data_IF_837674639947
#
_entry.id   IF_837674639947
#
_cell.length_a   1.000
_cell.length_b   1.000
_cell.length_c   1.000
_cell.angle_alpha   90.00
_cell.angle_beta   90.00
_cell.angle_gamma   90.00
#
_symmetry.space_group_name_H-M   'P 1'
#
loop_
_entity.id
_entity.type
_entity.pdbx_description
1 polymer ?
#
# COMPACT_ATOMS: atom_id res chain seq x y z
N UNK A 1 -2.17 9.90 -28.49
CA UNK A 1 -1.97 10.13 -26.99
C UNK A 1 -1.62 8.88 -26.49
N UNK A 2 -0.05 8.68 -26.09
CA UNK A 2 0.36 6.96 -26.17
C UNK A 2 -0.30 6.76 -24.26
N UNK A 3 -1.00 5.85 -24.27
CA UNK A 3 -1.64 5.52 -23.35
C UNK A 3 -0.41 4.38 -22.52
N UNK A 4 -0.14 5.25 -21.59
CA UNK A 4 1.37 4.64 -20.78
C UNK A 4 0.46 3.43 -19.92
N UNK A 5 0.88 2.72 -19.82
CA UNK A 5 0.55 1.73 -18.91
C UNK A 5 1.43 2.09 -17.37
N UNK A 6 -0.27 2.42 -16.87
CA UNK A 6 0.00 2.85 -15.54
C UNK A 6 0.53 2.01 -14.23
N UNK A 7 -0.10 0.76 -13.98
CA UNK A 7 0.39 -0.46 -13.48
C UNK A 7 -0.12 -1.91 -14.29
N UNK A 8 0.27 -2.85 -14.38
CA UNK A 8 0.15 -4.06 -14.88
C UNK A 8 -0.80 -4.65 -13.83
N UNK A 9 -1.20 -4.58 -13.08
CA UNK A 9 -1.99 -4.92 -12.32
C UNK A 9 -2.69 -3.95 -11.05
N UNK A 10 -3.74 -4.04 -10.85
CA UNK A 10 -4.16 -3.40 -9.27
C UNK A 10 -4.35 -4.23 -7.83
N UNK A 11 -3.41 -5.54 -7.82
CA UNK A 11 -3.82 -5.65 -7.00
C UNK A 11 -2.70 -6.84 -6.79
N UNK A 12 -2.04 -7.53 -6.01
CA UNK A 12 -1.27 -8.61 -5.59
C UNK A 12 -0.99 -9.48 -4.45
N UNK A 13 -1.04 -10.57 -4.22
CA UNK A 13 -1.06 -11.44 -3.77
C UNK A 13 -0.59 -10.84 -2.05
N UNK A 14 -0.49 -11.19 -1.26
CA UNK A 14 0.26 -10.53 -0.25
C UNK A 14 0.99 -10.69 0.24
N UNK A 15 1.81 -12.41 -0.23
CA UNK A 15 2.97 -12.49 -0.20
C UNK A 15 4.00 -12.02 -0.98
N UNK A 16 3.57 -11.54 -2.27
CA UNK A 16 4.58 -10.91 -3.01
C UNK A 16 4.52 -9.11 -2.93
N UNK A 17 3.30 -8.75 -1.86
CA UNK A 17 3.40 -7.12 -1.44
C UNK A 17 4.70 -7.06 -0.35
N UNK A 18 4.71 -8.54 0.62
CA UNK A 18 5.71 -9.17 1.28
C UNK A 18 7.11 -8.43 0.63
N UNK A 19 7.38 -9.27 0.07
CA UNK A 19 8.75 -8.85 -1.24
C UNK A 19 8.49 -7.56 -1.52
N UNK A 20 8.24 -6.44 -2.30
CA UNK A 20 8.09 -5.05 -1.93
C UNK A 20 8.60 -4.39 -0.95
N UNK A 21 7.68 -4.57 0.20
CA UNK A 21 7.95 -3.54 1.25
C UNK A 21 9.32 -4.21 2.37
N UNK A 22 9.85 -5.48 1.77
CA UNK A 22 11.00 -5.72 2.67
C UNK A 22 10.60 -6.47 3.89
N UNK A 23 9.58 -7.05 4.07
CA UNK A 23 8.66 -7.83 5.23
C UNK A 23 8.92 -9.52 4.66
N UNK A 24 8.66 -9.43 6.04
CA UNK A 24 8.14 -11.69 5.70
C UNK A 24 6.82 -11.80 5.49
N UNK A 25 6.22 -12.89 4.90
CA UNK A 25 5.12 -13.15 4.98
C UNK A 25 3.97 -13.14 6.07
N UNK A 26 4.45 -13.56 7.13
CA UNK A 26 4.28 -13.86 8.31
C UNK A 26 4.21 -12.17 9.12
N UNK A 27 5.18 -11.56 8.90
CA UNK A 27 4.92 -9.87 9.42
C UNK A 27 3.59 -9.23 8.35
N UNK A 28 3.36 -9.70 7.53
CA UNK A 28 2.47 -9.04 6.56
C UNK A 28 0.96 -9.76 6.91
N UNK A 29 0.97 -11.09 6.90
CA UNK A 29 -0.59 -11.62 7.38
C UNK A 29 -1.06 -10.98 8.95
N UNK A 30 -0.47 -10.59 9.87
CA UNK A 30 0.14 -10.12 11.05
C UNK A 30 -0.47 -8.62 10.94
N UNK A 31 -0.05 -7.72 10.11
CA UNK A 31 -0.91 -6.78 9.76
C UNK A 31 -2.07 -7.03 8.82
N UNK A 32 -2.40 -7.66 7.50
CA UNK A 32 -4.12 -7.82 7.68
C UNK A 32 -5.07 -8.34 8.58
N UNK A 33 -4.42 -9.50 9.23
CA UNK A 33 -5.29 -9.54 10.59
C UNK A 33 -5.73 -8.23 11.51
N UNK A 34 -4.77 -7.28 11.40
CA UNK A 34 -4.80 -6.27 12.48
C UNK A 34 -5.71 -4.82 11.65
N UNK A 35 -6.15 -5.61 10.60
CA UNK A 35 -6.72 -4.29 9.49
C UNK A 35 -6.03 -3.03 9.09
N UNK A 36 -4.80 -3.73 8.79
CA UNK A 36 -3.39 -2.39 8.46
C UNK A 36 -3.57 -2.39 6.96
N UNK A 37 -3.78 -3.41 6.44
CA UNK A 37 -3.57 -3.35 4.69
C UNK A 37 -4.91 -3.52 3.65
N UNK A 38 -5.15 -2.56 2.65
CA UNK A 38 -6.50 -2.51 2.11
C UNK A 38 -6.50 -4.22 1.31
N UNK A 39 -7.37 -5.40 1.71
CA UNK A 39 -7.25 -5.99 1.23
C UNK A 39 -8.56 -6.56 0.76
N UNK A 40 -8.61 -7.82 -0.54
CA UNK A 40 -9.85 -8.55 -1.49
C UNK A 40 -9.15 -9.76 -0.65
N UNK A 41 -10.67 -10.60 -0.05
CA UNK A 41 -10.28 -11.86 0.66
C UNK A 41 -10.98 -12.81 -0.96
N UNK A 42 -10.29 -13.87 -1.42
CA UNK A 42 -10.40 -14.16 -2.70
C UNK A 42 -10.65 -15.94 -2.02
N UNK A 43 -11.89 -16.10 -2.45
CA UNK A 43 -12.50 -17.52 -1.16
C UNK A 43 -13.41 -18.45 -2.53
N UNK A 44 -12.91 -19.42 -2.22
CA UNK A 44 -13.67 -20.67 -2.84
C UNK A 44 -14.99 -20.52 -2.84
N UNK A 45 -15.81 -19.90 -3.77
CA UNK A 45 -17.36 -19.37 -3.53
C UNK A 45 -18.04 -21.60 -2.83
N UNK A 46 -17.58 -22.55 -3.22
CA UNK A 46 -18.19 -23.64 -2.62
C UNK A 46 -17.86 -24.18 -0.94
N UNK A 47 -16.41 -23.14 -0.96
CA UNK A 47 -16.20 -23.52 0.15
C UNK A 47 -16.78 -23.02 1.43
N UNK A 48 -17.14 -24.34 2.40
CA UNK A 48 -18.04 -24.08 3.74
C UNK A 48 -16.63 -24.05 4.93
N UNK A 49 -15.72 -24.05 4.46
CA UNK A 49 -14.61 -23.79 5.64
C UNK A 49 -14.77 -22.25 6.18
N UNK A 50 -15.51 -21.42 6.12
CA UNK A 50 -15.55 -19.92 6.52
C UNK A 50 -13.53 -19.54 6.42
N UNK A 51 -13.22 -19.96 5.88
CA UNK A 51 -11.65 -19.28 5.60
C UNK A 51 -11.19 -18.85 4.41
N UNK A 52 -10.77 -16.98 4.53
CA UNK A 52 -10.40 -16.59 3.45
C UNK A 52 -9.31 -17.72 2.72
N UNK A 53 -9.32 -18.24 1.72
CA UNK A 53 -8.15 -18.72 0.80
C UNK A 53 -7.42 -18.07 0.50
N UNK A 54 -7.08 -17.06 -0.47
CA UNK A 54 -5.77 -15.74 -0.27
C UNK A 54 -6.49 -14.47 -0.36
N UNK A 55 -5.24 -14.21 -0.01
CA UNK A 55 -5.49 -12.45 0.54
C UNK A 55 -4.34 -11.98 -0.87
N UNK A 56 -5.20 -10.70 -1.28
CA UNK A 56 -4.61 -9.72 -2.26
C UNK A 56 -4.91 -8.16 -1.81
N UNK A 57 -3.66 -7.85 -1.72
CA UNK A 57 -3.33 -6.06 -1.64
C UNK A 57 -3.63 -5.41 -2.48
N UNK A 58 -4.62 -4.49 -2.44
CA UNK A 58 -5.66 -3.36 -3.88
C UNK A 58 -4.40 -2.40 -3.63
N UNK A 59 -3.33 -2.34 -4.68
CA UNK A 59 -2.75 -1.47 -5.17
C UNK A 59 -3.24 0.64 -5.07
N UNK A 60 -4.34 0.38 -5.78
CA UNK A 60 -4.73 2.06 -5.35
C UNK A 60 -5.32 2.61 -4.06
N UNK A 61 -5.67 1.59 -3.69
CA UNK A 61 -6.35 2.00 -2.12
C UNK A 61 -5.20 2.43 -1.30
N UNK A 62 -3.92 1.53 -1.39
CA UNK A 62 -2.83 1.64 -0.50
C UNK A 62 -2.19 3.14 -1.07
N UNK A 63 -1.52 2.87 -2.30
CA UNK A 63 -1.40 4.29 -2.70
C UNK A 63 -1.51 5.71 -2.75
N UNK A 64 -2.91 5.75 -3.08
CA UNK A 64 -3.81 6.71 -2.62
C UNK A 64 -4.10 7.05 -1.16
N UNK A 65 -4.30 6.30 -0.31
CA UNK A 65 -3.85 6.61 1.30
C UNK A 65 -2.86 6.90 2.00
N UNK A 66 -1.49 6.67 1.17
CA UNK A 66 -0.23 6.55 1.80
C UNK A 66 -0.34 8.43 1.39
N UNK A 67 -0.65 8.62 -0.16
CA UNK A 67 -0.47 9.70 -0.71
C UNK A 67 -1.25 10.99 0.45
N UNK A 68 -2.40 10.63 0.36
CA UNK A 68 -3.39 11.63 1.41
C UNK A 68 -2.77 11.45 2.91
N UNK A 69 -1.89 10.38 3.39
CA UNK A 69 -1.37 10.47 5.05
C UNK A 69 0.07 11.33 4.75
N UNK A 70 0.33 11.70 3.53
CA UNK A 70 1.90 12.40 3.54
C UNK A 70 1.28 13.64 3.37
N UNK A 71 0.20 13.90 2.09
CA UNK A 71 -0.10 15.61 2.01
C UNK A 71 -1.22 16.07 3.07
N UNK A 72 -1.64 15.38 4.01
CA UNK A 72 -2.35 15.67 5.47
C UNK A 72 -0.99 16.18 6.03
N UNK A 73 -0.21 16.01 6.50
CA UNK A 73 0.72 16.34 7.24
C UNK A 73 0.88 18.11 7.14
N UNK A 74 1.61 18.71 8.39
CA UNK A 74 1.72 20.29 8.49
C UNK A 74 2.79 20.11 7.49
N UNK A 75 2.86 21.27 6.78
CA UNK A 75 3.84 21.96 6.10
C UNK A 75 5.18 22.07 6.33
N UNK A 76 5.57 22.25 7.99
CA UNK A 76 7.39 22.39 8.13
C UNK A 76 7.47 20.85 8.15
N UNK A 77 6.73 19.93 8.56
CA UNK A 77 7.09 18.65 8.93
C UNK A 77 7.08 18.03 7.09
N UNK A 78 6.64 17.97 6.42
CA UNK A 78 6.47 17.31 5.04
C UNK A 78 7.48 17.48 4.48
N UNK A 79 7.41 19.15 4.13
CA UNK A 79 8.51 19.49 3.40
C UNK A 79 9.84 20.71 3.95
N UNK A 80 10.07 20.31 5.04
CA UNK A 80 11.48 20.61 5.80
C UNK A 80 12.74 20.24 5.27
N UNK A 81 12.77 18.71 4.75
CA UNK A 81 13.41 17.64 4.16
C UNK A 81 14.55 19.15 3.25
N UNK A 82 13.58 19.57 2.20
CA UNK A 82 13.79 20.29 1.11
C UNK A 82 14.93 21.19 1.19
N UNK A 83 15.06 21.86 2.46
CA UNK A 83 15.93 22.73 2.87
C UNK A 83 17.29 22.03 2.97
N UNK A 84 17.36 21.16 3.33
CA UNK A 84 18.93 19.82 3.06
C UNK A 84 18.88 19.77 1.52
N UNK A 85 18.31 20.06 1.13
CA UNK A 85 18.67 19.86 -0.49
C UNK A 85 18.84 21.51 -1.52
N UNK A 86 18.74 22.41 -0.27
CA UNK A 86 18.47 23.95 -0.89
C UNK A 86 17.41 24.16 -2.17
N UNK A 87 16.06 23.47 -1.12
CA UNK A 87 14.43 24.02 -2.52
C UNK A 87 14.08 24.40 -1.34
N UNK A 88 14.20 25.00 -0.13
CA UNK A 88 12.90 25.58 0.79
C UNK A 88 12.98 26.73 0.81
N UNK A 89 11.86 27.69 0.71
CA UNK A 89 11.91 28.96 1.00
C UNK A 89 12.18 29.93 2.27
N UNK A 90 13.39 30.32 1.74
CA UNK A 90 13.62 30.78 2.68
C UNK A 90 12.98 31.95 3.54
N UNK A 91 13.17 31.70 5.00
CA UNK A 91 12.94 32.54 5.81
C UNK A 91 12.30 34.18 5.77
#
# INVERSE_FOLDING_TARGET
MNRQLVSVTDAVPYQEFAKLIGKTPRAVRGMIEKGKLPVIEITDPQSVSGRAGEYWVYLPAWNNGLKLAYESRPKEIRDGWLMWLGLGEPR
#
